data_IF_228271560956
#
_entry.id   IF_228271560956
#
_cell.length_a   1.000
_cell.length_b   1.000
_cell.length_c   1.000
_cell.angle_alpha   90.00
_cell.angle_beta   90.00
_cell.angle_gamma   90.00
#
_symmetry.space_group_name_H-M   'P 1'
#
loop_
_entity.id
_entity.type
_entity.pdbx_description
1 polymer ?
#
# COMPACT_ATOMS: atom_id res chain seq x y z
N UNK A 1 36.09 -34.52 4.95
CA UNK A 1 36.06 -33.21 5.30
C UNK A 1 35.78 -32.01 4.38
N UNK A 2 35.52 -31.54 3.24
CA UNK A 2 34.54 -30.47 2.53
C UNK A 2 33.34 -30.94 2.28
N UNK A 3 33.22 -32.47 2.34
CA UNK A 3 31.19 -32.44 2.47
C UNK A 3 30.62 -31.82 3.77
N UNK A 4 31.44 -32.45 4.96
CA UNK A 4 31.12 -31.84 6.36
C UNK A 4 30.87 -30.31 6.39
N UNK A 5 31.57 -29.32 5.56
CA UNK A 5 31.67 -28.24 5.38
C UNK A 5 30.12 -27.81 4.53
N UNK A 6 30.22 -28.02 3.57
CA UNK A 6 29.17 -27.96 2.56
C UNK A 6 27.68 -28.25 3.23
N UNK A 7 27.71 -29.30 4.07
CA UNK A 7 26.47 -29.50 4.77
C UNK A 7 26.02 -28.62 5.96
N UNK A 8 27.30 -28.14 6.45
CA UNK A 8 27.22 -27.26 7.35
C UNK A 8 26.78 -25.44 6.94
N UNK A 9 27.37 -25.37 5.49
CA UNK A 9 26.97 -24.23 5.18
C UNK A 9 25.86 -24.31 4.92
N UNK A 10 25.27 -25.39 4.06
CA UNK A 10 23.59 -25.65 3.84
C UNK A 10 22.62 -25.33 5.00
N UNK A 11 22.94 -25.89 5.79
CA UNK A 11 22.24 -26.24 7.22
C UNK A 11 21.94 -24.55 7.60
N UNK A 12 23.16 -24.00 7.60
CA UNK A 12 22.99 -22.46 8.21
C UNK A 12 21.77 -21.38 7.42
N UNK A 13 22.70 -21.59 5.40
CA UNK A 13 21.70 -20.91 4.90
C UNK A 13 19.97 -20.92 4.70
N UNK A 14 19.64 -22.99 5.23
CA UNK A 14 18.23 -23.23 5.40
C UNK A 14 17.84 -22.52 6.77
N UNK A 15 18.67 -22.46 7.61
CA UNK A 15 18.01 -21.90 8.92
C UNK A 15 17.72 -20.48 8.40
N UNK A 16 18.83 -19.76 8.49
CA UNK A 16 18.40 -18.10 8.12
C UNK A 16 17.42 -17.78 6.90
N UNK A 17 17.22 -18.85 6.06
CA UNK A 17 16.26 -18.20 5.25
C UNK A 17 14.83 -18.54 5.62
N UNK A 18 14.48 -19.90 6.43
CA UNK A 18 13.24 -20.30 6.85
C UNK A 18 13.18 -19.33 8.43
N UNK A 19 14.41 -18.74 9.14
CA UNK A 19 13.99 -17.72 9.69
C UNK A 19 13.28 -16.30 9.19
N UNK A 20 13.93 -16.05 8.27
CA UNK A 20 13.49 -14.30 7.81
C UNK A 20 12.17 -14.75 6.91
N UNK A 21 11.75 -16.15 6.32
CA UNK A 21 10.19 -16.14 5.91
C UNK A 21 9.76 -16.12 6.77
N UNK A 22 9.46 -17.25 8.16
CA UNK A 22 8.71 -17.35 9.32
C UNK A 22 8.62 -15.33 10.30
N UNK A 23 10.09 -14.81 10.03
CA UNK A 23 9.48 -13.69 10.74
C UNK A 23 8.92 -12.44 9.53
N UNK A 24 9.11 -12.79 8.43
CA UNK A 24 8.35 -12.23 7.12
C UNK A 24 6.64 -12.25 7.37
N UNK A 25 6.37 -13.74 7.54
CA UNK A 25 5.02 -14.32 7.59
C UNK A 25 4.33 -13.43 9.18
N UNK A 26 5.26 -13.88 9.80
CA UNK A 26 4.81 -12.91 11.24
C UNK A 26 4.21 -11.21 11.23
N UNK A 27 5.02 -10.93 10.41
CA UNK A 27 5.16 -9.22 10.26
C UNK A 27 4.20 -8.94 9.63
N UNK A 28 3.63 -10.19 8.27
CA UNK A 28 2.79 -9.59 7.52
C UNK A 28 1.46 -10.13 8.40
N UNK A 29 0.85 -10.97 8.68
CA UNK A 29 0.05 -11.20 9.49
C UNK A 29 -0.61 -10.07 10.83
N UNK A 30 0.52 -9.62 11.37
CA UNK A 30 0.17 -8.29 12.35
C UNK A 30 -0.04 -7.37 11.54
N UNK A 31 0.05 -7.06 10.15
CA UNK A 31 -0.25 -6.03 9.52
C UNK A 31 0.97 -4.88 9.67
N UNK A 32 2.45 -5.50 10.02
CA UNK A 32 3.76 -4.81 9.67
C UNK A 32 4.25 -5.36 8.33
N UNK A 33 3.56 -4.22 7.49
CA UNK A 33 3.86 -4.74 5.82
C UNK A 33 5.72 -3.92 5.91
N UNK A 34 5.61 -3.52 6.76
CA UNK A 34 7.67 -2.64 6.37
C UNK A 34 8.32 -3.70 6.71
N UNK A 35 7.98 -4.01 8.02
CA UNK A 35 8.79 -5.23 8.65
C UNK A 35 9.20 -6.47 7.84
N UNK A 36 7.67 -6.63 7.17
CA UNK A 36 7.72 -8.12 6.50
C UNK A 36 8.70 -7.85 5.10
N UNK A 37 8.57 -6.78 4.60
CA UNK A 37 9.13 -6.23 3.29
C UNK A 37 10.97 -6.40 3.68
N UNK A 38 11.35 -5.67 4.95
CA UNK A 38 12.35 -5.85 5.69
C UNK A 38 12.96 -6.88 5.80
N UNK A 39 12.38 -7.91 6.12
CA UNK A 39 12.56 -9.58 6.15
C UNK A 39 13.05 -10.05 5.30
N UNK A 40 12.35 -10.26 4.03
CA UNK A 40 12.22 -10.46 2.69
C UNK A 40 13.38 -9.82 1.81
N UNK A 41 13.57 -8.48 2.08
CA UNK A 41 15.03 -8.11 1.40
C UNK A 41 16.48 -8.98 1.34
N UNK A 42 16.78 -9.47 0.37
CA UNK A 42 18.09 -10.37 0.57
C UNK A 42 17.79 -11.67 0.37
N UNK A 43 16.67 -12.43 0.66
CA UNK A 43 16.02 -14.03 0.43
C UNK A 43 15.79 -14.04 -1.15
N UNK A 44 16.87 -14.86 -1.23
CA UNK A 44 16.74 -15.58 -2.75
C UNK A 44 15.35 -16.01 -2.98
N UNK A 45 15.04 -15.63 -3.95
CA UNK A 45 13.39 -15.88 -4.74
C UNK A 45 13.66 -17.45 -5.07
N UNK A 46 12.45 -18.18 -4.29
CA UNK A 46 12.48 -19.91 -4.32
C UNK A 46 10.73 -19.33 -4.39
N UNK A 47 9.98 -20.69 -5.01
CA UNK A 47 9.05 -21.29 -5.25
C UNK A 47 7.92 -20.65 -4.27
N UNK A 48 8.49 -20.97 -2.77
CA UNK A 48 7.80 -20.86 -1.52
C UNK A 48 7.73 -19.50 -0.80
N UNK A 49 9.00 -18.94 -1.32
CA UNK A 49 8.86 -16.96 -0.89
C UNK A 49 8.25 -16.12 -2.14
N UNK A 50 8.03 -16.95 -2.81
CA UNK A 50 7.96 -15.60 -4.07
C UNK A 50 6.43 -15.14 -4.22
N UNK A 51 5.53 -16.31 -3.89
CA UNK A 51 4.28 -15.57 -3.14
C UNK A 51 3.61 -15.03 -2.09
N UNK A 52 4.91 -14.82 -1.01
CA UNK A 52 5.18 -14.08 0.06
C UNK A 52 5.38 -12.71 -0.16
N UNK A 53 6.69 -13.20 -0.94
CA UNK A 53 7.17 -10.93 -1.46
C UNK A 53 5.78 -10.25 -2.30
N UNK A 54 5.12 -11.15 -3.08
CA UNK A 54 4.46 -11.03 -3.49
C UNK A 54 2.51 -9.99 -2.90
N UNK A 55 2.40 -10.83 -1.98
CA UNK A 55 1.33 -10.04 -0.91
C UNK A 55 1.98 -9.08 -0.36
N UNK A 56 3.62 -8.89 0.15
CA UNK A 56 3.67 -8.13 1.00
C UNK A 56 4.40 -6.81 0.04
N UNK A 57 4.66 -7.12 -0.87
CA UNK A 57 4.33 -6.16 -1.99
C UNK A 57 3.60 -5.55 -2.01
N UNK A 58 2.40 -6.11 -2.76
CA UNK A 58 0.86 -4.92 -2.79
C UNK A 58 0.60 -4.53 -1.54
N UNK A 59 0.57 -4.91 -0.51
CA UNK A 59 -0.17 -4.33 0.57
C UNK A 59 1.12 -3.13 0.79
N UNK A 60 2.68 -3.23 0.76
CA UNK A 60 3.27 -2.03 0.76
C UNK A 60 3.12 -1.13 -0.05
N UNK A 61 2.68 -1.08 -1.26
CA UNK A 61 2.29 -0.40 -2.67
C UNK A 61 0.87 0.40 -1.74
N UNK A 62 0.14 0.06 -1.48
CA UNK A 62 -0.68 0.48 -0.87
C UNK A 62 -0.83 1.61 0.28
N UNK A 63 0.27 1.09 1.77
CA UNK A 63 0.44 1.53 2.54
C UNK A 63 1.53 2.45 2.34
N UNK A 64 2.79 3.13 1.03
CA UNK A 64 3.06 3.85 0.27
C UNK A 64 2.46 5.10 0.04
N UNK A 65 1.08 4.82 -0.52
CA UNK A 65 0.07 5.94 -1.07
C UNK A 65 -0.44 6.43 0.22
N UNK A 66 -1.10 5.73 1.51
CA UNK A 66 -1.31 6.58 2.27
C UNK A 66 0.05 7.44 3.11
N UNK A 67 0.80 6.37 3.19
CA UNK A 67 2.00 7.44 3.99
C UNK A 67 2.55 8.94 3.02
N UNK A 68 2.35 8.64 1.96
CA UNK A 68 2.66 9.75 0.79
C UNK A 68 1.21 11.12 1.13
N UNK A 69 0.28 10.03 0.85
CA UNK A 69 -0.78 10.92 1.49
C UNK A 69 -0.40 12.12 2.54
N UNK A 70 0.41 11.21 4.04
CA UNK A 70 0.50 11.75 5.01
C UNK A 70 1.80 12.85 5.01
N UNK A 71 2.43 12.89 4.23
CA UNK A 71 3.98 13.27 3.82
C UNK A 71 3.61 14.73 3.44
N UNK A 72 3.04 14.39 1.99
CA UNK A 72 2.64 15.83 1.20
C UNK A 72 1.35 16.28 1.95
N UNK A 73 0.41 15.88 2.96
CA UNK A 73 -0.32 16.99 3.65
C UNK A 73 0.15 17.47 4.99
N UNK A 74 1.32 17.19 5.41
CA UNK A 74 2.52 18.03 6.16
C UNK A 74 3.28 18.73 5.76
N UNK A 75 3.52 18.79 4.42
CA UNK A 75 4.21 19.73 3.33
C UNK A 75 3.40 20.79 3.04
N UNK A 76 1.45 20.40 3.15
CA UNK A 76 0.76 21.40 2.61
C UNK A 76 0.40 21.33 1.16
N UNK A 77 0.72 20.47 0.50
CA UNK A 77 0.94 20.00 -0.91
C UNK A 77 0.08 19.07 -0.77
N UNK A 78 -1.55 19.87 -0.63
CA UNK A 78 -2.85 19.19 -0.62
C UNK A 78 -3.30 18.78 -1.69
N UNK A 79 -3.08 18.57 -3.27
CA UNK A 79 -3.43 18.10 -4.38
C UNK A 79 -2.98 17.25 -4.43
N UNK A 80 -1.13 16.76 -4.02
CA UNK A 80 -0.29 15.61 -4.23
C UNK A 80 -1.12 15.12 -2.97
N UNK A 81 -1.28 15.27 -1.93
CA UNK A 81 -2.09 14.26 -0.93
C UNK A 81 -3.28 14.09 -1.30
N UNK A 82 -4.38 14.19 -1.89
CA UNK A 82 -5.66 14.12 -2.56
C UNK A 82 -5.04 13.07 -3.76
N UNK A 83 -4.53 13.43 -4.79
CA UNK A 83 -3.90 12.28 -5.34
C UNK A 83 -3.15 10.97 -4.81
N UNK A 84 -2.32 10.80 -3.91
CA UNK A 84 -2.25 9.82 -3.42
C UNK A 84 -2.92 8.84 -2.62
N UNK A 85 -4.29 9.54 -1.99
CA UNK A 85 -5.37 8.92 -1.67
C UNK A 85 -6.12 8.28 -2.79
N UNK A 86 -6.34 8.77 -3.68
CA UNK A 86 -7.31 8.21 -4.93
C UNK A 86 -6.37 7.34 -5.58
N UNK A 87 -5.17 7.56 -5.77
CA UNK A 87 -4.28 6.85 -6.70
C UNK A 87 -4.00 5.41 -5.79
N UNK A 88 -4.48 5.13 -4.44
CA UNK A 88 -4.13 4.29 -3.58
C UNK A 88 -5.47 3.58 -4.15
N UNK A 89 -6.74 3.94 -4.03
CA UNK A 89 -8.23 3.07 -4.59
C UNK A 89 -7.46 2.63 -5.67
N UNK A 90 -7.27 3.26 -6.84
CA UNK A 90 -6.70 3.18 -8.23
C UNK A 90 -6.11 1.73 -8.28
N UNK A 91 -4.84 1.45 -7.35
CA UNK A 91 -4.41 0.85 -7.40
C UNK A 91 -4.79 -0.73 -6.58
N UNK A 92 -5.19 -0.39 -5.82
CA UNK A 92 -6.30 -1.62 -5.30
C UNK A 92 -7.53 -1.75 -6.23
N UNK A 93 -8.22 -1.34 -6.84
CA UNK A 93 -9.22 -1.53 -7.88
C UNK A 93 -8.50 -2.75 -8.90
N UNK A 94 -6.77 -2.57 -9.57
CA UNK A 94 -6.34 -3.01 -10.45
C UNK A 94 -5.80 -4.35 -10.10
N UNK A 95 -6.02 -4.34 -8.46
CA UNK A 95 -4.77 -5.53 -8.08
C UNK A 95 -5.79 -6.31 -6.94
N UNK A 96 -7.23 -6.01 -6.81
CA UNK A 96 -8.34 -6.45 -6.40
C UNK A 96 -8.32 -8.40 -6.73
N UNK A 97 -8.39 -8.72 -7.84
CA UNK A 97 -8.31 -10.07 -8.19
C UNK A 97 -7.33 -11.12 -8.30
N UNK A 98 -6.51 -10.43 -7.87
CA UNK A 98 -4.78 -10.92 -7.14
C UNK A 98 -4.64 -10.83 -6.06
N UNK A 99 -5.03 -9.94 -5.23
CA UNK A 99 -5.51 -10.50 -3.79
C UNK A 99 -6.00 -11.19 -3.17
N UNK A 100 -7.55 -11.51 -4.08
CA UNK A 100 -8.54 -13.07 -3.65
C UNK A 100 -7.73 -13.82 -4.35
N UNK A 101 -7.00 -14.20 -5.02
CA UNK A 101 -6.38 -14.86 -5.71
C UNK A 101 -5.39 -15.48 -4.81
N UNK A 102 -4.30 -14.54 -4.36
CA UNK A 102 -3.21 -15.06 -3.04
C UNK A 102 -4.13 -14.94 -1.70
N UNK A 103 -5.52 -15.17 -1.39
CA UNK A 103 -5.88 -14.92 -0.17
C UNK A 103 -5.77 -14.15 0.41
N UNK A 104 -5.61 -12.90 0.39
CA UNK A 104 -5.33 -11.90 1.28
C UNK A 104 -6.17 -10.35 1.09
N UNK A 105 -7.33 -10.70 0.71
CA UNK A 105 -8.58 -9.94 0.49
C UNK A 105 -8.73 -9.03 1.72
N UNK A 106 -8.89 -10.00 3.16
CA UNK A 106 -8.42 -9.04 4.16
C UNK A 106 -7.65 -7.79 4.68
N UNK A 107 -6.48 -7.99 4.52
CA UNK A 107 -5.44 -7.52 4.82
C UNK A 107 -5.81 -6.40 3.47
N UNK A 108 -5.72 -7.07 2.29
CA UNK A 108 -5.88 -5.60 1.46
C UNK A 108 -7.15 -4.91 1.41
N UNK A 109 -7.98 -5.09 1.72
CA UNK A 109 -9.74 -4.33 2.13
C UNK A 109 -9.49 -3.57 3.09
N UNK A 110 -8.64 -4.10 4.29
CA UNK A 110 -8.18 -2.92 5.53
C UNK A 110 -7.27 -1.83 5.30
N UNK A 111 -6.45 -2.24 4.11
CA UNK A 111 -5.63 -1.05 3.83
C UNK A 111 -6.31 -0.18 2.94
N UNK A 112 -7.59 -0.15 1.82
CA UNK A 112 -8.16 0.05 1.15
C UNK A 112 -9.36 0.74 1.92
N UNK A 113 -9.54 0.30 3.03
CA UNK A 113 -10.76 1.18 3.67
C UNK A 113 -9.41 2.36 4.42
N UNK A 114 -9.03 1.77 5.06
CA UNK A 114 -8.11 2.83 5.62
C UNK A 114 -7.74 4.14 4.40
N UNK A 115 -7.46 4.01 2.94
CA UNK A 115 -7.15 5.09 2.53
C UNK A 115 -8.64 5.71 2.25
N UNK A 116 -9.68 5.07 1.96
CA UNK A 116 -11.34 5.66 1.72
C UNK A 116 -11.93 6.04 2.99
N UNK A 117 -11.64 5.82 4.27
CA UNK A 117 -12.12 6.73 5.11
C UNK A 117 -11.16 7.83 5.54
N UNK A 118 -9.74 8.10 4.92
CA UNK A 118 -9.68 9.17 5.04
C UNK A 118 -9.38 10.23 4.06
N UNK A 119 -10.16 9.83 2.38
CA UNK A 119 -10.47 10.52 1.80
C UNK A 119 -11.42 11.15 2.02
N UNK A 120 -12.52 10.62 2.36
CA UNK A 120 -13.79 11.04 2.82
C UNK A 120 -13.85 12.34 4.03
N UNK A 121 -12.94 11.59 5.22
CA UNK A 121 -13.17 12.08 6.60
C UNK A 121 -12.33 13.65 6.42
N UNK A 122 -11.49 13.88 5.45
CA UNK A 122 -10.72 14.51 5.41
C UNK A 122 -11.09 15.70 3.82
N UNK A 123 -11.43 14.96 2.80
CA UNK A 123 -11.43 15.83 1.83
C UNK A 123 -13.54 15.62 1.39
N UNK A 124 -13.82 14.53 2.22
CA UNK A 124 -15.15 14.62 1.80
C UNK A 124 -15.75 13.90 0.47
N UNK A 125 -14.74 13.32 -0.08
CA UNK A 125 -14.69 12.35 -1.13
C UNK A 125 -15.70 10.92 -0.88
N UNK A 126 -15.98 10.56 -1.80
CA UNK A 126 -16.53 8.66 -1.14
C UNK A 126 -15.92 8.28 -2.34
N UNK A 127 -16.31 6.46 -2.22
CA UNK A 127 -15.58 5.68 -2.86
C UNK A 127 -15.62 5.88 -4.43
N UNK A 128 -17.31 6.23 -4.38
CA UNK A 128 -18.12 6.31 -5.78
C UNK A 128 -17.64 7.31 -6.23
N UNK A 129 -17.51 8.54 -5.96
CA UNK A 129 -17.01 9.48 -6.39
C UNK A 129 -15.36 9.61 -6.87
N UNK A 130 -14.77 9.04 -5.97
CA UNK A 130 -12.94 8.54 -6.24
C UNK A 130 -13.13 7.66 -7.56
N UNK A 131 -13.92 6.62 -7.65
CA UNK A 131 -14.17 6.07 -8.94
C UNK A 131 -14.56 6.47 -10.07
N UNK A 132 -15.67 7.68 -9.82
CA UNK A 132 -16.06 8.60 -11.17
C UNK A 132 -14.31 9.34 -11.57
N UNK A 133 -14.00 9.93 -10.74
CA UNK A 133 -12.62 11.20 -10.64
C UNK A 133 -11.58 9.82 -11.62
N UNK A 134 -11.63 8.65 -11.41
CA UNK A 134 -9.95 7.65 -11.83
C UNK A 134 -10.49 7.48 -13.38
N UNK A 135 -12.23 7.50 -13.21
CA UNK A 135 -12.53 7.13 -14.91
C UNK A 135 -12.44 8.01 -16.01
N UNK A 136 -12.04 9.53 -15.45
CA UNK A 136 -11.68 10.36 -16.72
C UNK A 136 -11.04 10.43 -17.64
N UNK A 137 -11.36 10.75 -18.88
CA UNK A 137 -10.87 10.62 -19.99
C UNK A 137 -9.52 11.01 -20.37
N UNK A 138 -9.20 12.37 -19.30
CA UNK A 138 -7.70 12.69 -19.96
C UNK A 138 -7.27 13.18 -18.51
N UNK A 139 -5.77 13.39 -18.46
CA UNK A 139 -5.15 13.49 -17.56
C UNK A 139 -5.66 15.03 -16.86
N UNK A 140 -5.77 16.26 -17.72
CA UNK A 140 -6.23 16.75 -17.93
C UNK A 140 -7.67 17.64 -16.43
N UNK A 141 -8.47 16.37 -17.00
CA UNK A 141 -9.93 16.21 -16.57
C UNK A 141 -9.62 15.92 -15.28
N UNK A 142 -8.69 15.07 -15.26
CA UNK A 142 -8.84 14.36 -13.63
C UNK A 142 -7.87 15.23 -13.07
N UNK A 143 -7.04 16.45 -13.19
CA UNK A 143 -6.48 16.75 -12.34
C UNK A 143 -7.38 18.05 -12.01
N UNK A 144 -8.47 18.81 -12.85
CA UNK A 144 -9.23 19.43 -12.77
C UNK A 144 -10.55 18.99 -11.82
N UNK A 145 -10.94 17.96 -11.75
CA UNK A 145 -11.61 17.44 -10.95
C UNK A 145 -11.10 17.79 -9.60
N UNK A 146 -9.78 17.43 -9.53
CA UNK A 146 -8.74 17.31 -8.03
C UNK A 146 -9.26 18.58 -7.72
N UNK A 147 -8.61 19.30 -8.31
CA UNK A 147 -8.29 21.00 -7.92
C UNK A 147 -9.89 21.45 -7.54
N UNK A 148 -11.11 21.10 -8.08
CA UNK A 148 -12.16 21.81 -7.86
C UNK A 148 -12.84 21.04 -5.94
N UNK A 149 -12.53 20.07 -6.13
CA UNK A 149 -12.53 19.60 -4.68
C UNK A 149 -11.65 20.40 -3.61
N UNK A 150 -10.21 20.58 -3.96
CA UNK A 150 -9.69 21.25 -3.01
C UNK A 150 -10.24 22.79 -3.21
N UNK A 151 -10.62 23.43 -3.69
CA UNK A 151 -11.12 24.45 -3.93
C UNK A 151 -12.57 24.65 -2.47
N UNK A 152 -13.34 23.90 -2.63
CA UNK A 152 -14.50 23.40 -1.42
C UNK A 152 -13.93 22.96 -0.76
N UNK A 153 -13.03 22.04 -0.25
CA UNK A 153 -12.47 22.21 0.39
C UNK A 153 -11.50 23.13 1.54
N UNK A 154 -10.99 24.11 0.89
CA UNK A 154 -10.25 25.48 1.54
C UNK A 154 -10.97 26.20 1.98
N UNK A 155 -12.55 26.52 1.00
CA UNK A 155 -13.25 26.93 1.74
C UNK A 155 -14.43 26.52 2.92
N UNK A 156 -14.38 25.24 3.12
CA UNK A 156 -14.52 24.80 4.46
C UNK A 156 -13.83 25.07 5.37
N UNK A 157 -12.87 24.69 5.51
CA UNK A 157 -11.72 24.80 6.08
C UNK A 157 -11.75 26.35 6.47
N UNK A 158 -11.53 27.38 5.77
CA UNK A 158 -11.72 29.09 6.35
C UNK A 158 -12.75 29.07 6.74
N UNK A 159 -14.13 28.59 6.54
CA UNK A 159 -15.34 28.59 7.11
C UNK A 159 -15.25 28.35 8.55
N UNK A 160 -14.51 27.10 8.71
CA UNK A 160 -14.51 26.17 10.25
C UNK A 160 -13.62 27.13 10.97
N UNK A 161 -12.93 27.99 10.76
CA UNK A 161 -11.93 28.91 11.54
C UNK A 161 -11.82 30.08 11.35
N UNK A 162 -13.31 30.58 11.26
CA UNK A 162 -14.42 31.87 11.59
C UNK A 162 -15.50 31.32 13.03
#
# INVERSE_FOLDING_TARGET
HKEYRRQRQMCIRDSSYTTSVKSAESSFEQRDYKNAYDSLAGVSVSDSSKELKQKVRMCMQLQREYDAYQNYYKMKMYLESLDSLIGGIRLYDANKAKAEQYDMLSQYNELESKLANQLYNEFGVSESQARNIIASETQKEYTDRLQAILLQWQKRNEADER
#
